data_IF_695195182847
#
_entry.id   IF_695195182847
#
_cell.length_a   1.000
_cell.length_b   1.000
_cell.length_c   1.000
_cell.angle_alpha   90.00
_cell.angle_beta   90.00
_cell.angle_gamma   90.00
#
_symmetry.space_group_name_H-M   'P 1'
#
loop_
_entity.id
_entity.type
_entity.pdbx_description
1 polymer ?
#
# COMPACT_ATOMS: atom_id res chain seq x y z
N UNK A 1 16.80 21.14 -14.81
CA UNK A 1 15.67 21.87 -14.72
C UNK A 1 14.62 20.57 -15.69
N UNK A 2 13.99 19.79 -14.39
CA UNK A 2 13.27 18.93 -14.51
C UNK A 2 11.72 19.27 -14.93
N UNK A 3 10.89 19.81 -15.97
CA UNK A 3 9.89 20.56 -15.59
C UNK A 3 8.97 19.57 -15.51
N UNK A 4 8.07 19.73 -14.04
CA UNK A 4 6.97 18.63 -13.70
C UNK A 4 5.69 19.00 -14.76
N UNK A 5 5.36 18.29 -15.40
CA UNK A 5 4.39 18.25 -16.31
C UNK A 5 3.16 18.34 -15.18
N UNK A 6 2.44 19.04 -15.15
CA UNK A 6 1.07 19.05 -14.41
C UNK A 6 -0.18 18.22 -14.85
N UNK A 7 -0.61 17.33 -14.56
CA UNK A 7 -2.01 17.00 -15.17
C UNK A 7 -2.83 17.80 -15.33
N UNK A 8 -3.18 18.85 -15.90
CA UNK A 8 -4.16 19.72 -15.38
C UNK A 8 -5.23 19.47 -16.54
N UNK A 9 -5.25 18.56 -17.15
CA UNK A 9 -6.59 18.21 -18.27
C UNK A 9 -7.31 16.94 -17.76
N UNK A 10 -8.53 16.50 -18.10
CA UNK A 10 -9.48 15.67 -17.93
C UNK A 10 -9.32 15.03 -19.36
N UNK A 11 -8.99 13.72 -19.34
CA UNK A 11 -8.89 12.38 -20.76
C UNK A 11 -10.71 11.93 -20.61
N UNK A 12 -11.55 11.88 -21.42
CA UNK A 12 -12.64 11.38 -21.74
C UNK A 12 -12.49 10.23 -22.98
N UNK A 13 -13.60 9.07 -22.55
CA UNK A 13 -13.96 8.22 -23.41
C UNK A 13 -14.91 7.91 -23.99
N UNK A 14 -15.49 8.26 -25.01
CA UNK A 14 -17.10 7.51 -25.87
C UNK A 14 -16.26 6.17 -26.70
N UNK A 15 -16.63 4.97 -26.12
CA UNK A 15 -16.39 3.54 -26.44
C UNK A 15 -17.77 3.46 -27.54
N UNK A 16 -18.63 3.73 -27.70
CA UNK A 16 -19.96 3.31 -28.69
C UNK A 16 -18.99 3.88 -29.96
N UNK A 17 -18.30 5.25 -30.25
CA UNK A 17 -18.33 5.81 -31.47
C UNK A 17 -16.44 5.56 -31.43
N UNK A 18 -16.16 5.02 -30.34
CA UNK A 18 -14.51 4.95 -30.98
C UNK A 18 -13.52 6.09 -30.41
N UNK A 19 -14.17 7.41 -29.75
CA UNK A 19 -12.99 8.55 -29.73
C UNK A 19 -12.61 8.61 -28.23
N UNK A 20 -11.36 9.03 -28.13
CA UNK A 20 -10.70 9.79 -26.85
C UNK A 20 -10.35 10.85 -26.92
N UNK A 21 -9.95 11.78 -25.87
CA UNK A 21 -9.94 13.10 -25.60
C UNK A 21 -10.02 14.00 -24.27
N UNK A 22 -9.80 15.08 -24.48
CA UNK A 22 -10.05 16.14 -23.33
C UNK A 22 -10.92 16.90 -24.20
N UNK A 23 -11.58 16.97 -25.60
CA UNK A 23 -12.60 18.34 -25.40
C UNK A 23 -13.96 17.14 -24.85
N UNK A 24 -13.91 16.20 -24.94
CA UNK A 24 -15.30 15.38 -24.76
C UNK A 24 -15.96 15.15 -23.47
N UNK A 25 -15.94 16.02 -22.92
CA UNK A 25 -16.69 16.66 -21.75
C UNK A 25 -17.73 16.46 -21.18
N UNK A 26 -18.48 15.39 -22.05
CA UNK A 26 -19.50 15.23 -22.00
C UNK A 26 -19.92 13.35 -21.64
N UNK A 27 -18.86 12.83 -22.37
CA UNK A 27 -18.30 11.34 -22.24
C UNK A 27 -17.87 10.47 -21.00
N UNK A 28 -17.43 9.45 -20.77
CA UNK A 28 -16.82 8.92 -19.95
C UNK A 28 -15.94 9.73 -19.36
N UNK A 29 -15.32 9.55 -18.30
CA UNK A 29 -14.27 10.34 -17.62
C UNK A 29 -12.96 9.39 -17.37
N UNK A 30 -11.97 8.79 -18.05
CA UNK A 30 -11.00 8.43 -17.73
C UNK A 30 -9.93 8.81 -16.35
N UNK A 31 -9.17 9.67 -16.61
CA UNK A 31 -7.95 10.24 -15.87
C UNK A 31 -7.77 11.64 -15.65
N UNK A 32 -6.81 12.37 -15.11
CA UNK A 32 -6.02 13.35 -15.49
C UNK A 32 -4.94 12.59 -16.01
N UNK A 33 -4.93 14.08 -17.00
CA UNK A 33 -3.17 13.26 -17.98
C UNK A 33 -3.04 15.26 -18.69
N UNK A 34 -2.14 14.86 -18.81
CA UNK A 34 -1.35 16.11 -19.56
C UNK A 34 -1.33 16.52 -21.61
N UNK A 35 -1.43 17.30 -21.69
CA UNK A 35 -1.42 17.39 -23.47
C UNK A 35 -0.30 17.12 -23.98
N UNK A 36 1.17 16.62 -23.09
CA UNK A 36 2.85 16.32 -23.27
C UNK A 36 2.12 14.14 -23.32
N UNK A 37 1.48 13.71 -22.61
CA UNK A 37 1.09 12.26 -22.37
C UNK A 37 0.91 12.01 -23.54
N UNK A 38 0.98 10.48 -23.07
CA UNK A 38 0.80 9.25 -24.62
C UNK A 38 -0.36 8.58 -23.61
N UNK A 39 -1.24 7.58 -24.39
CA UNK A 39 -2.22 6.64 -23.63
C UNK A 39 -2.20 5.55 -24.52
N UNK A 40 -2.42 4.24 -23.41
CA UNK A 40 -2.45 3.41 -23.82
C UNK A 40 -3.70 3.15 -23.62
N UNK A 41 -4.13 2.35 -25.25
CA UNK A 41 -5.71 1.88 -25.71
C UNK A 41 -5.40 0.36 -25.35
N UNK A 42 -6.30 -0.67 -24.81
CA UNK A 42 -6.77 -2.17 -24.69
C UNK A 42 -7.78 -2.43 -25.31
N UNK A 43 -8.19 -3.13 -26.51
CA UNK A 43 -9.38 -3.64 -27.57
C UNK A 43 -9.95 -4.94 -26.31
N UNK A 44 -10.96 -5.17 -27.35
CA UNK A 44 -11.57 -6.72 -26.47
C UNK A 44 -11.09 -7.64 -27.57
N UNK A 45 -11.10 -7.52 -28.51
CA UNK A 45 -10.00 -8.39 -29.29
C UNK A 45 -8.53 -9.02 -29.15
N UNK A 46 -7.39 -8.47 -28.33
CA UNK A 46 -6.54 -8.50 -27.70
C UNK A 46 -5.57 -7.20 -28.35
N UNK A 47 -6.01 -6.41 -29.60
CA UNK A 47 -4.92 -5.62 -29.66
C UNK A 47 -4.81 -4.19 -28.61
N UNK A 48 -3.75 -3.63 -28.90
CA UNK A 48 -3.36 -2.46 -28.07
C UNK A 48 -2.62 -1.48 -28.84
N UNK A 49 -2.70 0.16 -28.53
CA UNK A 49 -1.72 0.96 -29.26
C UNK A 49 -1.27 2.31 -28.21
N UNK A 50 -0.34 2.73 -28.67
CA UNK A 50 0.24 4.23 -27.75
C UNK A 50 -0.21 5.21 -28.71
N UNK A 51 -0.96 6.12 -28.46
CA UNK A 51 -1.23 7.38 -28.75
C UNK A 51 -0.96 8.18 -28.19
N UNK A 52 -0.45 9.56 -28.72
CA UNK A 52 -0.60 11.05 -27.80
C UNK A 52 -2.36 11.19 -27.74
N UNK A 53 -1.96 12.06 -26.24
CA UNK A 53 -3.45 12.77 -25.91
C UNK A 53 -3.50 13.81 -26.86
N UNK A 54 -5.07 14.30 -27.51
CA UNK A 54 -5.26 15.15 -28.33
C UNK A 54 -6.79 15.30 -27.59
N UNK A 55 -7.40 16.96 -28.45
CA UNK A 55 -8.60 16.78 -27.67
C UNK A 55 -9.65 15.96 -28.29
N UNK A 56 -9.62 15.35 -29.60
CA UNK A 56 -10.45 14.12 -29.83
C UNK A 56 -9.64 13.45 -31.03
N UNK A 57 -9.34 12.29 -30.97
CA UNK A 57 -9.25 11.22 -31.70
C UNK A 57 -10.01 10.11 -31.64
N UNK A 58 -9.98 9.60 -33.13
CA UNK A 58 -10.68 7.95 -33.21
C UNK A 58 -9.49 7.36 -33.44
N UNK A 59 -9.93 6.23 -32.26
CA UNK A 59 -9.25 5.29 -31.33
C UNK A 59 -9.67 3.62 -32.11
N UNK A 60 -10.97 4.08 -32.45
CA UNK A 60 -11.62 2.71 -32.96
C UNK A 60 -12.85 2.00 -31.96
N UNK A 61 -13.23 1.11 -32.42
CA UNK A 61 -14.43 0.62 -31.45
C UNK A 61 -14.09 -0.57 -30.70
N UNK A 62 -14.71 -0.88 -29.65
CA UNK A 62 -14.49 -2.19 -29.19
C UNK A 62 -13.33 -1.75 -28.00
N UNK A 63 -13.42 -0.48 -27.20
CA UNK A 63 -12.29 -0.35 -26.67
C UNK A 63 -12.48 -1.14 -25.02
N UNK A 64 -11.20 -1.44 -24.57
CA UNK A 64 -11.63 -2.30 -23.26
C UNK A 64 -11.26 -1.58 -22.45
N UNK A 65 -9.89 -0.98 -22.28
CA UNK A 65 -9.45 -0.05 -21.08
C UNK A 65 -8.82 0.95 -21.78
N UNK A 66 -8.45 2.02 -21.29
CA UNK A 66 -7.47 2.98 -21.59
C UNK A 66 -7.37 3.91 -20.50
N UNK A 67 -5.60 4.16 -20.44
CA UNK A 67 -5.08 5.22 -19.66
C UNK A 67 -3.73 5.92 -19.56
N UNK A 68 -3.30 7.15 -18.91
CA UNK A 68 -1.90 7.48 -19.66
C UNK A 68 -0.66 6.23 -19.29
N UNK A 69 -0.18 6.30 -20.42
CA UNK A 69 1.08 5.64 -20.58
C UNK A 69 2.11 6.52 -20.28
N UNK A 70 2.99 5.90 -19.18
CA UNK A 70 4.10 5.91 -18.63
C UNK A 70 5.31 5.17 -19.56
N UNK A 71 6.44 5.54 -20.16
CA UNK A 71 6.96 5.08 -20.98
C UNK A 71 8.66 4.26 -19.43
N UNK A 72 9.25 3.13 -19.53
CA UNK A 72 9.92 2.85 -19.10
C UNK A 72 9.08 1.93 -17.75
N UNK A 73 7.58 2.56 -17.57
CA UNK A 73 7.27 1.83 -16.01
C UNK A 73 7.08 0.56 -16.26
N UNK A 74 7.67 0.07 -15.32
CA UNK A 74 7.97 -1.56 -15.16
C UNK A 74 6.91 -2.47 -14.19
N UNK A 75 6.37 -0.96 -13.05
CA UNK A 75 5.41 -1.31 -12.15
C UNK A 75 4.32 -1.58 -12.59
N UNK A 76 3.48 -0.92 -13.58
CA UNK A 76 2.05 -1.22 -13.68
C UNK A 76 1.68 -2.54 -15.09
N UNK A 77 1.31 -3.30 -14.11
CA UNK A 77 0.81 -4.42 -14.42
C UNK A 77 -0.55 -4.72 -14.96
N UNK A 78 -0.63 -5.57 -15.51
CA UNK A 78 -1.68 -5.70 -16.40
C UNK A 78 -2.68 -7.39 -15.89
N UNK A 79 -3.69 -7.31 -15.43
CA UNK A 79 -4.06 -8.82 -15.12
C UNK A 79 -5.05 -9.19 -16.64
N UNK A 80 -4.92 -10.45 -16.96
CA UNK A 80 -5.45 -10.61 -17.97
C UNK A 80 -5.69 -12.19 -18.39
N UNK A 81 -7.46 -12.46 -18.47
CA UNK A 81 -7.79 -13.59 -18.96
C UNK A 81 -8.33 -13.49 -20.18
N UNK A 82 -7.53 -14.33 -21.53
CA UNK A 82 -8.46 -14.09 -22.66
C UNK A 82 -8.39 -15.80 -23.14
N UNK A 83 -9.28 -15.58 -24.13
CA UNK A 83 -9.68 -17.22 -25.25
C UNK A 83 -8.88 -17.01 -26.37
N UNK A 84 -8.05 -17.66 -26.46
CA UNK A 84 -7.61 -17.86 -27.83
C UNK A 84 -8.52 -18.55 -29.14
N UNK A 85 -8.55 -17.78 -30.13
CA UNK A 85 -9.42 -17.87 -31.54
C UNK A 85 -10.92 -18.01 -31.06
N UNK A 86 -11.35 -18.21 -31.52
CA UNK A 86 -13.34 -18.57 -32.06
C UNK A 86 -13.62 -19.65 -30.86
N UNK A 87 -12.79 -20.58 -30.61
CA UNK A 87 -13.52 -21.64 -29.78
C UNK A 87 -12.20 -22.64 -29.25
N UNK A 88 -10.89 -21.56 -29.20
CA UNK A 88 -10.41 -22.18 -28.52
C UNK A 88 -10.12 -21.99 -26.66
N UNK A 89 -8.98 -22.03 -25.93
CA UNK A 89 -8.85 -22.34 -24.96
C UNK A 89 -8.58 -20.95 -24.15
N UNK A 90 -8.96 -21.01 -22.96
CA UNK A 90 -8.74 -19.71 -21.76
C UNK A 90 -7.42 -20.23 -21.39
N UNK A 91 -6.67 -18.85 -21.44
CA UNK A 91 -5.35 -18.18 -20.87
C UNK A 91 -5.42 -17.10 -20.10
N UNK A 92 -4.45 -17.43 -19.32
CA UNK A 92 -4.54 -16.18 -17.74
C UNK A 92 -3.27 -15.64 -17.80
N UNK A 93 -2.42 -14.58 -17.78
CA UNK A 93 -1.21 -14.10 -18.01
C UNK A 93 -0.96 -12.59 -16.59
N UNK A 94 0.06 -12.24 -16.57
CA UNK A 94 0.46 -10.85 -15.75
C UNK A 94 1.78 -10.48 -16.69
N UNK A 95 1.50 -9.17 -17.36
CA UNK A 95 2.63 -8.31 -18.10
C UNK A 95 2.47 -7.35 -18.04
N UNK A 96 3.55 -6.10 -18.07
CA UNK A 96 4.11 -5.23 -18.02
C UNK A 96 3.94 -4.83 -20.10
N UNK A 97 3.59 -3.42 -19.90
CA UNK A 97 4.25 -2.35 -21.20
C UNK A 97 4.98 -1.69 -21.35
N UNK A 98 6.45 -1.74 -21.67
CA UNK A 98 7.28 -0.32 -20.84
C UNK A 98 8.01 0.26 -22.16
N UNK A 99 7.59 -0.36 -23.64
CA UNK A 99 8.51 0.74 -24.61
C UNK A 99 7.52 0.15 -25.87
N UNK A 100 6.90 1.23 -26.55
CA UNK A 100 5.91 0.96 -27.90
C UNK A 100 6.47 1.97 -28.72
N UNK A 101 6.24 1.78 -29.97
CA UNK A 101 5.91 2.84 -30.91
C UNK A 101 4.62 3.15 -31.20
N UNK A 102 4.46 4.66 -31.03
CA UNK A 102 3.44 5.27 -31.26
C UNK A 102 2.42 4.98 -32.53
N UNK A 103 1.43 4.57 -32.48
CA UNK A 103 0.24 4.61 -33.60
C UNK A 103 0.32 3.13 -34.00
N UNK A 104 1.33 2.11 -33.41
CA UNK A 104 1.13 1.10 -33.77
C UNK A 104 0.36 -0.24 -33.70
N UNK A 105 0.12 -0.92 -33.81
CA UNK A 105 -0.86 -2.29 -33.09
C UNK A 105 -0.18 -2.62 -32.73
N UNK A 106 -0.44 -3.64 -31.44
CA UNK A 106 0.33 -4.70 -31.13
C UNK A 106 -0.84 -5.65 -30.32
N UNK A 107 -0.58 -6.90 -30.30
CA UNK A 107 -1.07 -8.00 -29.69
C UNK A 107 -0.93 -8.66 -28.57
N UNK A 108 -1.54 -8.97 -27.43
CA UNK A 108 -1.48 -9.41 -26.15
C UNK A 108 -1.98 -10.89 -26.54
N UNK A 109 -2.60 -11.12 -27.04
CA UNK A 109 -2.95 -12.53 -27.35
C UNK A 109 -1.74 -13.25 -28.29
N UNK A 110 -2.31 -14.99 -28.73
CA UNK A 110 -1.45 -15.18 -29.75
C UNK A 110 -1.86 -14.78 -31.21
N UNK A 111 -2.80 -13.79 -31.60
CA UNK A 111 -2.77 -13.11 -32.79
C UNK A 111 -3.67 -14.16 -33.85
N UNK A 112 -4.34 -15.09 -32.85
CA UNK A 112 -5.38 -16.06 -33.46
C UNK A 112 -6.54 -15.47 -33.86
N UNK A 113 -7.64 -15.81 -34.91
CA UNK A 113 -8.43 -14.57 -35.73
C UNK A 113 -9.76 -15.24 -34.24
N UNK A 114 -10.43 -14.34 -34.10
CA UNK A 114 -11.54 -14.37 -33.13
C UNK A 114 -11.01 -14.59 -31.60
N UNK A 115 -9.58 -14.32 -31.27
CA UNK A 115 -9.27 -14.63 -29.90
C UNK A 115 -10.13 -13.01 -29.09
N UNK A 116 -10.51 -13.20 -28.15
CA UNK A 116 -11.56 -12.35 -26.97
C UNK A 116 -10.54 -12.30 -25.69
N UNK A 117 -10.56 -11.05 -25.09
CA UNK A 117 -10.35 -11.07 -24.17
C UNK A 117 -11.17 -10.89 -22.99
N UNK A 118 -11.62 -11.80 -22.18
CA UNK A 118 -12.37 -11.83 -21.05
C UNK A 118 -12.76 -11.24 -19.83
N UNK A 119 -11.40 -11.15 -19.43
CA UNK A 119 -11.02 -10.06 -17.87
C UNK A 119 -9.85 -9.25 -18.28
N UNK A 120 -9.75 -7.83 -17.91
CA UNK A 120 -8.70 -6.93 -18.06
C UNK A 120 -8.46 -6.54 -16.33
N UNK A 121 -7.60 -5.90 -16.38
CA UNK A 121 -7.56 -5.04 -15.22
C UNK A 121 -5.75 -4.38 -15.14
N UNK A 122 -5.91 -3.26 -14.69
CA UNK A 122 -4.77 -2.82 -15.03
C UNK A 122 -4.12 -2.17 -13.27
N UNK A 123 -3.26 -2.80 -12.78
CA UNK A 123 -3.03 -2.55 -11.43
C UNK A 123 -1.42 -1.64 -11.37
N UNK A 124 -1.72 -0.34 -11.06
CA UNK A 124 -0.44 0.71 -11.41
C UNK A 124 0.77 0.22 -10.02
N UNK A 125 0.86 -0.64 -9.30
CA UNK A 125 1.69 -1.17 -8.42
C UNK A 125 1.75 -2.56 -8.39
N UNK A 126 1.17 -3.49 -9.21
CA UNK A 126 1.55 -4.78 -9.81
C UNK A 126 0.86 -5.03 -8.83
N UNK A 127 -0.65 -4.79 -8.30
CA UNK A 127 -1.48 -5.33 -7.13
C UNK A 127 -2.34 -7.08 -7.60
N UNK A 128 -2.21 -7.76 -7.33
CA UNK A 128 -2.87 -9.19 -7.54
C UNK A 128 -4.02 -9.32 -7.01
N UNK A 129 -5.25 -9.06 -7.63
CA UNK A 129 -6.27 -9.50 -7.38
C UNK A 129 -7.14 -11.31 -7.60
N UNK A 130 -8.24 -11.69 -6.60
CA UNK A 130 -8.60 -13.08 -6.61
C UNK A 130 -9.60 -13.10 -7.64
N UNK A 131 -9.56 -13.54 -8.45
CA UNK A 131 -10.85 -14.13 -9.41
C UNK A 131 -11.51 -15.14 -8.95
N UNK A 132 -12.63 -14.85 -9.02
CA UNK A 132 -13.73 -15.95 -9.54
C UNK A 132 -14.58 -16.39 -10.73
N UNK A 133 -13.97 -17.42 -11.48
CA UNK A 133 -14.67 -18.10 -12.80
C UNK A 133 -15.76 -19.08 -12.25
N UNK A 134 -16.62 -18.68 -13.33
CA UNK A 134 -18.15 -19.87 -13.05
C UNK A 134 -18.03 -20.15 -14.58
N UNK A 135 -17.65 -21.27 -15.04
CA UNK A 135 -17.53 -22.35 -15.72
C UNK A 135 -19.18 -23.26 -16.30
N UNK A 136 -19.51 -23.22 -17.61
CA UNK A 136 -20.97 -23.44 -18.34
C UNK A 136 -20.45 -24.90 -17.61
N UNK A 137 -21.67 -25.63 -17.22
CA UNK A 137 -22.07 -26.83 -16.57
C UNK A 137 -21.77 -28.10 -17.65
N UNK A 138 -20.77 -29.15 -17.76
CA UNK A 138 -20.59 -30.07 -18.54
C UNK A 138 -21.90 -30.88 -17.86
N UNK A 139 -22.49 -31.05 -19.43
CA UNK A 139 -24.25 -32.46 -19.27
C UNK A 139 -23.92 -33.71 -19.12
N UNK A 140 -22.38 -34.09 -19.46
CA UNK A 140 -22.05 -35.47 -19.52
C UNK A 140 -21.16 -35.95 -17.93
N UNK A 141 -20.88 -34.76 -17.14
CA UNK A 141 -20.40 -34.90 -15.83
C UNK A 141 -21.31 -35.25 -14.88
N UNK A 142 -21.88 -35.79 -13.94
CA UNK A 142 -22.83 -35.77 -12.64
C UNK A 142 -22.07 -35.01 -11.63
N UNK A 143 -20.73 -34.82 -11.46
CA UNK A 143 -20.12 -34.21 -10.19
C UNK A 143 -19.07 -33.26 -10.52
N UNK A 144 -19.58 -31.98 -10.95
CA UNK A 144 -17.95 -30.94 -11.71
C UNK A 144 -18.48 -29.53 -10.90
N UNK A 145 -17.40 -29.19 -10.35
CA UNK A 145 -17.01 -28.12 -10.02
C UNK A 145 -17.58 -27.00 -11.57
N UNK A 146 -18.53 -25.87 -11.44
CA UNK A 146 -18.67 -24.94 -11.86
C UNK A 146 -17.60 -23.76 -11.68
N UNK A 147 -17.03 -23.20 -10.55
CA UNK A 147 -16.45 -22.44 -9.96
C UNK A 147 -14.78 -22.90 -10.01
N UNK A 148 -14.00 -21.67 -10.45
CA UNK A 148 -12.74 -21.92 -10.08
C UNK A 148 -12.23 -20.55 -9.55
N UNK A 149 -11.58 -20.16 -8.95
CA UNK A 149 -10.71 -18.79 -8.09
C UNK A 149 -9.48 -19.41 -8.60
N UNK A 150 -8.84 -17.89 -8.61
CA UNK A 150 -7.39 -17.68 -9.23
C UNK A 150 -7.42 -16.29 -8.84
N UNK A 151 -6.19 -17.14 -8.00
CA UNK A 151 -5.05 -15.44 -7.42
C UNK A 151 -4.25 -15.22 -8.49
N UNK A 152 -4.26 -13.68 -8.87
CA UNK A 152 -3.00 -13.52 -9.72
C UNK A 152 -1.26 -13.11 -9.26
N UNK A 153 -1.49 -13.60 -8.04
CA UNK A 153 -0.33 -13.09 -7.23
C UNK A 153 0.54 -14.97 -7.31
N UNK A 154 0.17 -16.24 -7.76
CA UNK A 154 0.37 -17.23 -8.73
C UNK A 154 0.69 -17.24 -10.09
N UNK A 155 0.59 -16.31 -10.54
CA UNK A 155 1.04 -15.87 -11.64
C UNK A 155 2.57 -15.13 -12.43
N UNK A 156 3.28 -15.80 -12.79
CA UNK A 156 4.86 -14.68 -13.18
C UNK A 156 4.25 -13.96 -13.95
N UNK A 157 4.93 -12.33 -13.96
CA UNK A 157 4.82 -11.77 -14.80
C UNK A 157 5.90 -11.75 -16.20
N UNK A 158 5.59 -11.93 -16.92
CA UNK A 158 5.88 -11.95 -18.50
C UNK A 158 5.98 -11.12 -19.31
N UNK A 159 6.51 -11.36 -19.99
CA UNK A 159 6.67 -10.29 -21.45
C UNK A 159 5.23 -10.15 -22.79
N UNK A 160 4.18 -8.89 -22.77
CA UNK A 160 2.97 -8.81 -23.15
C UNK A 160 3.29 -9.92 -24.61
N UNK A 161 3.86 -10.47 -25.22
CA UNK A 161 3.77 -11.92 -26.10
C UNK A 161 3.63 -12.51 -25.82
N UNK A 162 3.83 -13.41 -24.64
CA UNK A 162 3.60 -14.27 -23.56
C UNK A 162 1.99 -15.00 -23.70
N UNK A 163 2.18 -16.20 -23.96
CA UNK A 163 1.02 -16.68 -24.21
C UNK A 163 -0.03 -17.02 -22.75
N UNK A 164 1.18 -17.34 -21.55
CA UNK A 164 0.10 -17.49 -20.43
C UNK A 164 0.23 -18.53 -20.06
N UNK A 165 -0.38 -18.93 -18.82
CA UNK A 165 -0.73 -20.29 -18.78
C UNK A 165 -2.39 -20.61 -18.61
N UNK A 166 -2.31 -22.07 -19.20
CA UNK A 166 -3.24 -22.66 -19.78
C UNK A 166 -4.48 -22.50 -18.14
N UNK A 167 -5.90 -21.70 -18.01
CA UNK A 167 -6.13 -21.50 -17.58
C UNK A 167 -7.94 -22.39 -17.34
N UNK A 168 -8.32 -22.77 -18.28
CA UNK A 168 -9.30 -23.84 -18.88
C UNK A 168 -9.45 -24.52 -20.10
N UNK A 169 -9.86 -25.88 -20.87
CA UNK A 169 -10.89 -25.35 -22.08
C UNK A 169 -12.08 -25.88 -21.96
N UNK A 170 -12.81 -25.57 -20.74
CA UNK A 170 -14.42 -25.22 -20.62
C UNK A 170 -14.45 -23.83 -21.02
N UNK A 171 -16.00 -24.07 -21.32
CA UNK A 171 -16.10 -22.90 -21.73
C UNK A 171 -16.76 -21.64 -20.40
N UNK A 172 -15.80 -20.54 -20.07
CA UNK A 172 -16.27 -19.69 -19.21
C UNK A 172 -17.64 -18.63 -19.54
N UNK A 173 -18.42 -18.87 -18.56
CA UNK A 173 -19.75 -18.26 -18.60
C UNK A 173 -19.21 -16.81 -18.04
N UNK A 174 -18.59 -16.58 -16.33
CA UNK A 174 -18.63 -15.43 -16.35
C UNK A 174 -17.25 -15.04 -15.42
N UNK A 175 -17.03 -13.92 -14.94
CA UNK A 175 -15.40 -13.78 -14.57
C UNK A 175 -15.72 -12.84 -13.54
N UNK A 176 -15.81 -12.81 -12.04
CA UNK A 176 -16.04 -11.63 -11.23
C UNK A 176 -15.18 -11.64 -10.93
N UNK A 177 -14.65 -10.73 -10.22
CA UNK A 177 -13.46 -9.68 -8.86
C UNK A 177 -14.12 -10.85 -7.38
N UNK A 178 -13.26 -11.25 -6.59
CA UNK A 178 -13.29 -11.87 -5.88
C UNK A 178 -12.96 -10.80 -4.32
N UNK A 179 -11.47 -11.00 -4.53
CA UNK A 179 -10.94 -9.65 -3.72
C UNK A 179 -10.10 -9.12 -4.31
N UNK A 180 -9.32 -7.88 -4.12
CA UNK A 180 -8.56 -7.02 -4.32
C UNK A 180 -6.79 -7.72 -3.34
N UNK A 181 -6.10 -7.94 -3.94
CA UNK A 181 -4.43 -7.78 -3.10
C UNK A 181 -3.59 -7.29 -3.42
N UNK A 182 -2.64 -7.43 -2.47
CA UNK A 182 -1.12 -6.60 -2.37
C UNK A 182 -0.81 -6.31 -3.44
N UNK A 183 0.70 -6.12 -3.68
CA UNK A 183 1.58 -5.82 -5.00
C UNK A 183 2.24 -6.41 -4.87
N UNK A 184 2.77 -7.76 -5.40
CA UNK A 184 3.65 -8.83 -6.18
C UNK A 184 4.93 -7.81 -6.19
N UNK A 185 5.59 -6.39 -6.31
CA UNK A 185 6.62 -6.51 -7.22
C UNK A 185 7.95 -5.50 -6.13
N UNK A 186 7.14 -5.54 -4.38
CA UNK A 186 8.10 -5.44 -3.05
C UNK A 186 7.89 -4.11 -3.11
N UNK A 187 8.27 -3.11 -2.58
CA UNK A 187 8.11 -1.64 -2.04
C UNK A 187 8.47 -1.06 -3.18
N UNK A 188 7.93 0.00 -2.72
CA UNK A 188 7.94 1.44 -3.93
C UNK A 188 8.75 2.44 -3.49
N UNK A 189 10.12 2.67 -3.87
CA UNK A 189 11.29 3.81 -3.72
C UNK A 189 10.47 4.65 -4.18
N UNK A 190 10.17 5.67 -3.07
CA UNK A 190 9.90 7.38 -3.05
C UNK A 190 10.76 8.15 -2.37
N UNK A 191 10.98 9.78 -3.48
CA UNK A 191 11.49 10.53 -2.99
C UNK A 191 11.09 11.83 -2.84
N UNK A 192 11.83 12.81 -1.81
CA UNK A 192 10.80 14.11 -2.22
C UNK A 192 11.28 15.08 -2.24
N UNK A 193 11.19 16.05 -3.41
CA UNK A 193 12.04 17.07 -3.86
C UNK A 193 11.61 18.23 -3.17
N UNK A 194 12.26 18.84 -2.64
CA UNK A 194 11.36 20.57 -1.97
C UNK A 194 11.43 21.39 -2.91
N UNK A 195 11.90 21.23 -3.92
CA UNK A 195 11.70 22.58 -5.22
C UNK A 195 10.44 22.64 -5.61
N UNK A 196 9.82 21.41 -5.56
CA UNK A 196 8.25 21.55 -6.12
C UNK A 196 7.01 21.00 -5.12
N UNK A 197 8.40 20.87 -3.59
CA UNK A 197 6.92 20.44 -2.86
C UNK A 197 5.48 18.94 -3.32
N UNK A 198 6.64 17.81 -3.45
CA UNK A 198 5.94 16.50 -4.50
C UNK A 198 7.34 15.77 -4.02
N UNK A 199 6.64 14.18 -4.37
CA UNK A 199 6.76 13.25 -3.83
C UNK A 199 6.84 12.56 -5.20
N UNK A 200 8.27 12.06 -5.60
CA UNK A 200 8.25 11.49 -7.30
C UNK A 200 9.22 9.67 -6.96
N UNK A 201 9.23 9.23 -7.62
CA UNK A 201 9.85 8.14 -8.04
C UNK A 201 10.96 8.00 -8.83
N UNK A 202 11.48 8.81 -9.64
CA UNK A 202 12.89 9.57 -9.99
C UNK A 202 14.25 9.78 -9.33
N UNK A 203 14.38 9.67 -8.51
CA UNK A 203 15.10 9.68 -7.48
C UNK A 203 15.82 11.36 -7.02
N UNK A 204 14.80 12.00 -7.19
CA UNK A 204 14.96 13.22 -7.45
C UNK A 204 14.92 13.76 -5.73
N UNK A 205 15.81 14.45 -5.45
CA UNK A 205 15.46 14.98 -3.88
C UNK A 205 15.80 14.08 -2.78
N UNK A 206 15.32 14.15 -1.48
CA UNK A 206 15.42 13.27 -0.68
C UNK A 206 14.56 11.69 -0.44
N UNK A 207 15.65 10.58 -0.21
CA UNK A 207 14.75 9.24 0.29
C UNK A 207 14.44 9.40 0.96
N UNK A 208 12.96 9.03 0.78
CA UNK A 208 12.03 8.61 2.35
C UNK A 208 11.56 7.26 2.23
N UNK A 209 12.38 6.41 1.50
CA UNK A 209 12.13 4.68 1.92
C UNK A 209 11.16 4.05 1.14
N UNK A 210 11.49 2.63 1.12
CA UNK A 210 10.49 2.03 0.06
C UNK A 210 9.29 1.83 1.30
N UNK A 211 7.91 1.82 0.14
CA UNK A 211 6.29 1.64 0.61
C UNK A 211 5.86 0.66 -0.07
N UNK A 212 5.33 -0.34 0.77
CA UNK A 212 4.30 -0.86 0.58
C UNK A 212 2.82 -0.65 0.13
N UNK A 213 1.76 -1.43 -0.16
CA UNK A 213 0.70 -0.67 -0.62
C UNK A 213 -0.33 -0.20 0.53
N UNK A 214 0.12 -0.38 1.53
CA UNK A 214 -0.60 -0.42 2.73
C UNK A 214 0.24 0.59 3.81
N UNK A 215 1.25 1.42 3.38
CA UNK A 215 1.82 2.16 4.32
C UNK A 215 1.55 4.08 3.70
N UNK A 216 1.85 4.58 4.50
CA UNK A 216 1.82 6.05 4.31
C UNK A 216 2.80 6.67 4.78
N UNK A 217 3.02 8.04 4.59
CA UNK A 217 3.76 8.87 4.52
C UNK A 217 3.31 9.65 5.70
N UNK A 218 3.48 10.19 6.77
CA UNK A 218 3.37 11.02 8.12
C UNK A 218 4.18 12.23 7.26
N UNK A 219 3.41 13.55 7.17
CA UNK A 219 3.36 14.86 7.39
C UNK A 219 3.36 15.72 8.80
N UNK A 220 4.21 16.21 8.99
CA UNK A 220 4.39 17.14 10.27
C UNK A 220 4.52 18.56 9.47
N UNK A 221 4.27 19.89 10.13
CA UNK A 221 4.21 21.09 9.82
C UNK A 221 4.30 21.72 10.86
N UNK A 222 5.54 22.65 11.03
CA UNK A 222 6.05 23.71 11.83
C UNK A 222 5.03 24.29 13.09
N UNK A 223 3.73 24.60 12.53
CA UNK A 223 2.83 24.72 13.58
C UNK A 223 2.26 24.24 14.23
N UNK A 224 2.98 22.46 14.25
CA UNK A 224 2.27 21.34 15.43
C UNK A 224 1.28 21.12 14.81
N UNK A 225 0.34 20.62 13.75
CA UNK A 225 -0.33 20.44 12.44
C UNK A 225 0.49 18.78 12.05
N UNK A 226 -0.14 17.45 12.48
CA UNK A 226 0.18 16.40 11.78
C UNK A 226 -0.42 15.78 10.42
N UNK A 227 -0.49 15.13 9.93
CA UNK A 227 -1.69 14.39 9.22
C UNK A 227 -1.14 13.10 8.30
N UNK A 228 -1.05 11.67 7.89
CA UNK A 228 -0.98 10.87 6.92
C UNK A 228 -1.30 10.77 5.60
N UNK A 229 -0.83 11.08 4.35
CA UNK A 229 -1.09 10.34 2.97
C UNK A 229 -0.41 9.19 2.56
N UNK A 230 -0.77 9.02 1.48
CA UNK A 230 -0.69 8.16 0.53
C UNK A 230 0.31 8.73 -0.34
N UNK A 231 1.41 7.76 -1.28
CA UNK A 231 2.32 8.42 -1.84
C UNK A 231 2.31 8.64 -3.12
N UNK A 232 1.18 9.07 -3.42
CA UNK A 232 0.96 9.61 -4.91
C UNK A 232 1.43 10.93 -5.24
N UNK A 233 2.20 10.73 -6.10
CA UNK A 233 3.59 12.08 -6.83
C UNK A 233 2.10 12.87 -7.69
N UNK A 234 1.10 12.79 -7.17
CA UNK A 234 0.22 14.18 -7.02
C UNK A 234 -0.19 15.09 -6.36
N UNK A 235 0.05 14.51 -4.73
CA UNK A 235 -0.23 14.99 -3.68
C UNK A 235 1.28 16.31 -4.13
N UNK A 236 0.61 17.14 -3.37
CA UNK A 236 1.16 18.46 -3.36
C UNK A 236 1.13 18.98 -1.55
N UNK A 237 2.39 18.77 -1.39
CA UNK A 237 2.48 19.67 0.19
C UNK A 237 2.93 20.44 0.52
N UNK A 238 2.70 20.94 1.95
CA UNK A 238 3.34 22.64 1.88
C UNK A 238 4.18 23.06 2.39
N UNK A 239 4.77 24.09 2.65
CA UNK A 239 5.76 24.79 2.35
C UNK A 239 6.49 24.67 3.72
N UNK A 240 5.78 24.90 4.49
CA UNK A 240 6.14 24.52 5.98
C UNK A 240 6.49 23.34 6.69
N UNK A 241 6.77 22.35 5.92
CA UNK A 241 6.88 21.06 6.24
C UNK A 241 8.12 21.04 7.53
N UNK A 242 8.01 20.68 8.34
CA UNK A 242 8.79 20.20 9.60
C UNK A 242 9.64 19.15 9.51
N UNK A 243 8.30 18.17 9.43
CA UNK A 243 9.01 16.36 8.90
C UNK A 243 8.15 15.75 7.88
N UNK A 244 8.76 15.24 6.83
CA UNK A 244 8.20 14.21 6.30
C UNK A 244 8.63 13.00 5.89
N UNK A 245 7.78 12.06 6.15
CA UNK A 245 8.80 10.56 6.29
C UNK A 245 7.89 9.24 6.32
N UNK A 246 8.49 8.15 6.13
CA UNK A 246 7.61 7.08 6.48
C UNK A 246 6.66 6.39 7.94
N UNK A 247 5.04 6.58 7.82
CA UNK A 247 4.67 6.22 9.00
C UNK A 247 5.04 5.30 9.57
N UNK A 248 5.00 5.31 11.14
CA UNK A 248 5.18 4.16 12.18
C UNK A 248 4.59 4.46 13.24
N UNK A 249 3.17 3.79 13.22
CA UNK A 249 2.56 3.67 14.61
C UNK A 249 3.21 3.62 15.83
N UNK A 250 4.30 2.79 16.12
CA UNK A 250 5.07 2.63 17.44
C UNK A 250 5.98 3.95 17.50
N UNK A 251 6.29 4.92 16.36
CA UNK A 251 7.16 5.76 16.77
C UNK A 251 6.81 7.09 18.10
N UNK A 252 7.69 6.53 18.97
CA UNK A 252 7.20 7.88 20.24
C UNK A 252 8.05 9.16 19.73
N UNK A 253 7.21 10.40 19.75
CA UNK A 253 7.96 11.89 19.52
C UNK A 253 7.96 12.65 20.89
N UNK A 254 8.50 13.02 21.05
CA UNK A 254 8.74 14.08 22.39
C UNK A 254 8.91 15.51 21.58
N UNK A 255 7.89 16.30 22.38
CA UNK A 255 8.27 17.67 21.92
C UNK A 255 7.67 19.00 23.18
N UNK A 256 8.70 19.87 22.57
CA UNK A 256 8.70 20.71 23.92
C UNK A 256 8.08 22.16 23.27
N UNK A 257 6.92 22.71 23.87
CA UNK A 257 6.36 23.58 23.25
C UNK A 257 6.05 24.71 24.09
N UNK A 258 5.44 25.90 23.95
CA UNK A 258 4.82 26.76 24.75
C UNK A 258 3.45 26.64 24.39
N UNK A 259 2.79 26.59 25.47
CA UNK A 259 1.50 26.54 26.26
C UNK A 259 0.89 27.88 26.15
N UNK A 260 0.14 28.21 25.09
CA UNK A 260 -0.64 29.88 25.13
C UNK A 260 -1.84 29.52 25.61
N UNK A 261 -2.70 28.66 26.33
CA UNK A 261 -3.86 28.27 26.93
C UNK A 261 -3.24 28.31 28.38
N UNK A 262 -2.04 27.84 28.84
CA UNK A 262 -1.38 28.15 30.39
C UNK A 262 -0.41 29.09 30.18
N UNK A 263 -0.52 30.41 30.31
CA UNK A 263 0.10 31.17 30.40
C UNK A 263 1.62 31.53 29.26
N UNK A 264 1.71 30.82 28.48
CA UNK A 264 2.89 30.01 27.98
C UNK A 264 4.04 30.09 28.23
N UNK A 265 4.12 28.97 29.32
CA UNK A 265 5.19 28.13 29.88
C UNK A 265 5.22 27.10 29.13
N UNK A 266 6.93 26.59 29.26
CA UNK A 266 6.94 25.33 28.34
C UNK A 266 6.50 24.11 29.04
N UNK A 267 5.99 23.29 28.07
CA UNK A 267 5.69 21.93 28.55
C UNK A 267 6.25 21.21 27.49
N UNK A 268 6.58 19.90 28.07
CA UNK A 268 7.12 18.68 27.22
C UNK A 268 5.64 17.61 27.19
N UNK A 269 6.34 16.51 26.42
CA UNK A 269 5.37 15.63 26.27
C UNK A 269 5.43 14.72 25.02
N UNK A 270 5.55 13.56 25.69
CA UNK A 270 6.05 12.10 24.69
C UNK A 270 4.55 11.48 24.51
N UNK A 271 4.42 11.18 22.61
CA UNK A 271 3.12 11.16 22.36
C UNK A 271 3.47 10.32 20.68
N UNK A 272 2.56 9.31 20.44
CA UNK A 272 2.63 8.92 19.22
C UNK A 272 1.65 9.93 18.51
N UNK A 273 1.63 9.64 17.02
CA UNK A 273 1.20 10.62 16.07
C UNK A 273 -0.17 9.20 15.31
N UNK A 274 -1.49 9.81 15.87
CA UNK A 274 -1.75 8.21 15.34
C UNK A 274 -2.51 8.58 13.83
N UNK A 275 -2.90 7.52 13.40
CA UNK A 275 -3.05 7.23 11.62
C UNK A 275 -4.58 8.01 11.31
N UNK A 276 -4.49 9.58 10.95
CA UNK A 276 -5.59 10.29 10.73
C UNK A 276 -4.96 10.98 9.18
N UNK A 277 -6.26 10.77 8.12
CA UNK A 277 -5.80 11.93 6.88
C UNK A 277 -6.26 13.03 7.16
N UNK A 278 -6.92 13.63 8.36
CA UNK A 278 -7.62 14.95 8.34
C UNK A 278 -6.43 15.73 9.54
N UNK A 279 -5.80 16.99 9.26
CA UNK A 279 -4.99 17.38 10.04
C UNK A 279 -5.63 17.17 11.47
N UNK A 280 -4.95 17.05 11.93
CA UNK A 280 -4.84 17.01 13.66
C UNK A 280 -3.71 18.24 13.90
N UNK A 281 -3.62 18.41 15.46
CA UNK A 281 -2.82 19.12 15.97
C UNK A 281 -2.07 18.81 17.46
N UNK A 282 -1.06 18.82 17.62
CA UNK A 282 -0.48 18.49 19.01
C UNK A 282 -0.15 19.36 19.73
N UNK A 283 -0.15 20.58 19.48
CA UNK A 283 0.02 21.80 20.50
C UNK A 283 -1.25 21.99 20.77
N UNK A 284 -2.48 21.91 20.50
CA UNK A 284 -3.80 21.82 20.66
C UNK A 284 -4.27 23.06 19.91
N UNK A 285 -5.26 23.76 20.26
CA UNK A 285 -6.15 24.51 19.15
C UNK A 285 -5.91 26.03 19.27
N UNK A 286 -5.08 26.59 20.47
CA UNK A 286 -4.56 27.71 20.40
C UNK A 286 -3.67 28.26 19.50
N UNK A 287 -3.69 28.98 18.61
CA UNK A 287 -2.77 29.21 17.48
C UNK A 287 -1.52 29.96 17.93
N UNK A 288 -1.97 30.38 19.32
CA UNK A 288 -0.37 31.55 19.87
C UNK A 288 0.78 30.19 20.32
N UNK A 289 -0.17 28.84 20.50
CA UNK A 289 0.88 27.97 21.02
C UNK A 289 2.24 28.33 20.05
N UNK A 290 3.47 27.60 20.62
CA UNK A 290 4.64 27.27 19.44
C UNK A 290 5.53 26.38 19.68
N UNK A 291 5.46 25.44 18.82
CA UNK A 291 6.60 24.60 19.21
C UNK A 291 8.51 25.20 19.18
N UNK A 292 8.57 24.37 19.89
CA UNK A 292 10.08 24.84 20.19
C UNK A 292 11.28 23.57 19.78
N UNK A 293 10.97 22.39 20.10
CA UNK A 293 10.95 21.08 19.77
C UNK A 293 10.70 20.21 19.71
N UNK A 294 10.91 19.53 18.21
CA UNK A 294 9.82 18.02 17.74
C UNK A 294 11.37 16.56 18.00
N UNK A 295 11.86 15.74 18.18
CA UNK A 295 12.42 14.63 18.50
C UNK A 295 12.00 13.68 18.23
N UNK A 296 12.53 12.56 17.55
CA UNK A 296 12.24 11.14 17.16
C UNK A 296 13.09 10.86 17.94
N UNK A 297 14.10 11.06 18.97
CA UNK A 297 15.02 10.74 19.47
C UNK A 297 14.53 9.29 20.83
N UNK A 298 15.05 8.02 20.43
CA UNK A 298 14.11 7.55 21.69
C UNK A 298 14.28 7.48 23.47
N UNK A 299 15.77 8.37 23.61
CA UNK A 299 15.86 8.50 25.27
C UNK A 299 16.24 9.71 24.93
N UNK A 300 15.41 11.15 24.90
CA UNK A 300 15.63 12.29 24.39
C UNK A 300 16.09 12.90 25.59
N UNK A 301 16.82 13.47 25.74
CA UNK A 301 17.95 14.17 26.80
C UNK A 301 17.57 15.80 25.91
N UNK A 302 17.43 16.66 27.13
CA UNK A 302 16.86 18.44 27.05
C UNK A 302 18.01 19.04 28.20
N UNK A 303 18.35 19.98 27.43
CA UNK A 303 19.34 21.02 28.32
C UNK A 303 18.65 22.62 27.99
N UNK A 304 17.79 22.56 29.32
CA UNK A 304 17.25 23.83 29.71
C UNK A 304 18.35 25.05 29.90
N UNK A 305 18.44 26.48 29.95
CA UNK A 305 19.24 27.31 30.14
C UNK A 305 18.06 28.20 30.57
N UNK A 306 18.18 29.57 31.95
CA UNK A 306 17.78 30.29 32.41
C UNK A 306 18.16 31.46 31.70
N UNK A 307 16.92 32.50 31.29
CA UNK A 307 17.37 33.86 30.81
C UNK A 307 17.07 35.35 31.98
N UNK A 308 17.20 36.17 31.09
CA UNK A 308 16.43 37.36 31.67
C UNK A 308 16.39 37.87 33.64
N UNK A 309 16.20 38.05 34.12
CA UNK A 309 16.11 37.37 35.84
C UNK A 309 16.70 36.41 36.67
N UNK A 310 15.90 35.45 36.10
CA UNK A 310 16.56 33.91 35.83
C UNK A 310 18.05 33.69 35.35
N UNK A 311 18.98 34.39 34.59
CA UNK A 311 19.98 33.96 34.00
C UNK A 311 21.23 33.57 34.61
N UNK A 312 21.24 33.59 35.94
CA UNK A 312 22.26 33.01 36.82
C UNK A 312 21.99 31.93 37.56
N UNK A 313 21.01 31.35 37.12
CA UNK A 313 20.58 29.75 37.45
C UNK A 313 21.63 28.76 36.75
N UNK A 314 21.66 27.40 37.30
CA UNK A 314 22.19 26.37 36.97
C UNK A 314 21.78 25.87 35.29
N UNK A 315 22.16 25.86 34.12
CA UNK A 315 21.43 24.77 33.47
C UNK A 315 21.15 23.62 34.09
N UNK A 316 19.60 22.97 33.28
CA UNK A 316 19.18 21.82 34.11
C UNK A 316 19.52 20.88 32.63
N UNK A 317 19.54 19.62 33.02
CA UNK A 317 19.59 18.35 31.64
C UNK A 317 18.59 17.86 32.40
N UNK A 318 17.83 17.45 31.49
CA UNK A 318 16.43 16.76 31.70
C UNK A 318 16.46 15.27 30.39
N UNK A 319 16.26 14.17 31.44
CA UNK A 319 15.49 12.94 30.61
C UNK A 319 14.37 12.89 30.12
N UNK A 320 13.75 12.96 28.81
CA UNK A 320 12.29 13.43 29.03
C UNK A 320 12.14 11.88 29.13
N UNK A 321 12.58 11.20 29.01
CA UNK A 321 11.89 9.45 29.24
C UNK A 321 11.27 9.58 30.78
N UNK A 322 12.13 9.75 31.96
CA UNK A 322 12.48 9.47 33.21
C UNK A 322 11.26 10.47 33.47
N UNK A 323 11.03 12.13 33.11
CA UNK A 323 10.77 12.72 33.40
C UNK A 323 9.29 13.11 33.30
N UNK A 324 8.50 12.44 31.86
CA UNK A 324 7.33 12.08 31.30
C UNK A 324 6.76 10.88 30.83
N UNK A 325 5.55 10.02 31.14
CA UNK A 325 5.45 9.04 30.30
C UNK A 325 4.25 9.83 29.61
N UNK A 326 5.01 8.72 27.99
CA UNK A 326 3.69 8.61 27.17
C UNK A 326 2.51 8.96 27.16
N UNK A 327 1.79 9.57 26.40
CA UNK A 327 0.28 9.93 26.86
C UNK A 327 0.07 10.04 25.27
N UNK A 328 -1.79 10.31 25.14
CA UNK A 328 -2.29 11.02 23.44
C UNK A 328 -1.32 12.44 23.34
N UNK A 329 -1.04 12.33 21.80
CA UNK A 329 -0.59 13.88 21.58
C UNK A 329 -1.86 14.89 22.00
N UNK A 330 -2.98 14.56 22.38
CA UNK A 330 -3.87 15.85 22.77
C UNK A 330 -3.58 16.04 24.43
N UNK A 331 -2.87 15.43 25.36
CA UNK A 331 -2.35 15.80 26.39
C UNK A 331 -1.63 16.78 26.78
N UNK A 332 -2.02 17.66 27.80
CA UNK A 332 -1.08 18.86 27.49
C UNK A 332 0.05 18.81 28.02
N UNK A 333 0.34 17.47 28.74
CA UNK A 333 2.18 17.60 28.98
C UNK A 333 2.20 17.91 30.17
N UNK A 334 3.43 17.93 31.13
CA UNK A 334 4.05 18.01 31.40
C UNK A 334 5.10 19.78 31.85
N UNK A 335 4.92 20.37 32.30
CA UNK A 335 5.74 21.78 32.82
C UNK A 335 7.11 21.36 33.03
N UNK A 336 7.78 22.28 32.12
CA UNK A 336 9.57 22.19 32.38
C UNK A 336 10.17 22.95 33.41
N UNK A 337 9.21 24.24 33.68
CA UNK A 337 10.07 25.34 34.77
C UNK A 337 9.10 26.34 34.39
N UNK A 338 8.92 27.05 35.97
CA UNK A 338 8.16 28.24 35.82
C UNK A 338 9.20 29.55 35.74
N UNK A 339 10.19 29.08 35.57
CA UNK A 339 11.74 30.49 35.69
C UNK A 339 11.50 30.64 33.95
N UNK A 340 12.07 31.86 33.32
CA UNK A 340 12.41 32.30 32.29
C UNK A 340 13.27 31.88 31.73
N UNK A 341 12.90 30.86 30.68
CA UNK A 341 13.85 30.51 29.89
C UNK A 341 14.79 30.95 29.29
N UNK A 342 16.18 30.69 28.64
CA UNK A 342 16.86 31.06 27.86
C UNK A 342 17.33 30.45 26.45
N UNK A 343 17.75 29.13 26.86
CA UNK A 343 17.52 28.27 25.24
C UNK A 343 16.62 27.41 25.70
N UNK A 344 16.01 25.81 25.00
CA UNK A 344 15.72 24.55 25.29
C UNK A 344 16.65 23.78 23.76
N UNK A 345 17.34 23.32 23.98
CA UNK A 345 18.08 21.96 23.33
C UNK A 345 18.45 21.23 23.48
N UNK A 346 17.85 20.11 22.45
CA UNK A 346 18.29 18.82 22.27
C UNK A 346 19.74 18.41 22.96
N UNK A 347 20.23 17.80 23.43
CA UNK A 347 21.50 17.17 23.66
C UNK A 347 21.67 15.68 23.62
N UNK A 348 22.72 14.97 23.84
CA UNK A 348 23.25 13.69 23.15
C UNK A 348 22.85 12.99 24.38
N UNK A 349 21.94 11.50 24.40
CA UNK A 349 21.30 10.69 25.02
C UNK A 349 22.28 9.96 25.64
N UNK A 350 22.07 9.88 27.45
CA UNK A 350 23.11 9.34 27.70
C UNK A 350 23.04 7.48 27.53
N UNK A 351 21.81 6.64 26.80
CA UNK A 351 21.75 5.49 26.59
C UNK A 351 21.32 5.48 25.12
N UNK A 352 21.32 4.51 24.32
CA UNK A 352 21.13 4.06 23.34
C UNK A 352 20.31 2.59 23.42
N UNK A 353 19.35 2.93 22.43
CA UNK A 353 18.49 1.72 22.17
C UNK A 353 19.19 0.41 21.63
N UNK A 354 19.31 -1.10 22.54
CA UNK A 354 20.08 -2.44 21.95
C UNK A 354 19.81 -2.42 20.53
N UNK A 355 20.93 -2.80 19.97
CA UNK A 355 20.65 -3.04 18.16
C UNK A 355 19.88 -4.15 18.65
N UNK A 356 18.28 -4.01 17.97
CA UNK A 356 17.89 -5.24 17.20
C UNK A 356 18.18 -6.38 16.78
N UNK A 357 18.86 -7.64 17.19
CA UNK A 357 19.50 -8.50 16.56
C UNK A 357 18.75 -8.64 15.67
N UNK A 358 19.80 -8.76 14.78
CA UNK A 358 19.24 -9.12 13.10
C UNK A 358 20.06 -10.47 13.04
N UNK A 359 18.99 -11.36 13.26
CA UNK A 359 18.61 -12.92 13.76
C UNK A 359 18.13 -13.41 12.23
N UNK A 360 17.93 -13.10 11.26
CA UNK A 360 17.80 -13.88 10.05
C UNK A 360 18.30 -13.24 8.69
N UNK A 361 19.96 -13.30 9.07
CA UNK A 361 20.75 -12.58 7.32
C UNK A 361 21.81 -13.11 7.11
N UNK A 362 21.62 -14.37 7.85
CA UNK A 362 23.18 -15.30 7.22
C UNK A 362 23.00 -17.25 6.97
N UNK A 363 21.56 -16.60 5.75
CA UNK A 363 21.52 -18.59 5.39
C UNK A 363 21.11 -18.13 4.16
N UNK A 364 21.77 -17.16 3.40
CA UNK A 364 21.83 -17.35 1.45
C UNK A 364 23.28 -17.07 1.28
N UNK A 365 24.55 -17.19 1.38
CA UNK A 365 25.55 -17.99 0.82
C UNK A 365 26.39 -18.76 1.03
N UNK A 366 26.32 -20.43 0.65
CA UNK A 366 27.62 -20.68 -0.05
C UNK A 366 26.40 -22.25 -0.83
N UNK A 367 27.20 -22.63 -1.93
CA UNK A 367 26.48 -23.89 -2.10
C UNK A 367 26.91 -23.60 -3.37
N UNK A 368 28.13 -24.09 -3.70
CA UNK A 368 28.40 -24.93 -5.18
C UNK A 368 30.19 -25.34 -4.40
N UNK A 369 30.32 -26.59 -3.89
CA UNK A 369 31.07 -27.71 -5.10
C UNK A 369 31.42 -29.00 -4.24
N UNK A 370 30.83 -29.59 -5.62
CA UNK A 370 31.79 -31.39 -5.59
C UNK A 370 32.00 -32.20 -4.41
N UNK A 371 31.42 -33.00 -4.81
CA UNK A 371 31.50 -34.74 -4.93
C UNK A 371 32.29 -35.12 -3.57
N UNK A 372 32.07 -36.67 -3.39
CA UNK A 372 32.48 -37.62 -2.42
C UNK A 372 31.58 -38.38 -1.41
N UNK A 373 31.64 -39.18 -2.27
CA UNK A 373 30.80 -40.86 -1.07
C UNK A 373 32.09 -41.10 -0.07
N UNK A 374 31.22 -41.34 1.40
CA UNK A 374 31.34 -42.88 1.99
C UNK A 374 30.79 -43.26 2.80
N UNK A 375 29.92 -43.76 3.10
CA UNK A 375 29.40 -44.57 3.88
C UNK A 375 30.18 -44.91 5.37
N UNK A 376 29.09 -45.13 6.75
CA UNK A 376 29.04 -45.48 7.80
C UNK A 376 28.03 -45.23 8.71
N UNK A 377 27.25 -46.79 9.10
CA UNK A 377 26.75 -47.09 10.15
C UNK A 377 27.53 -46.76 11.45
N UNK A 378 26.71 -45.79 12.43
CA UNK A 378 26.64 -46.30 14.01
C UNK A 378 25.03 -46.29 14.81
N UNK A 379 24.87 -47.27 15.64
CA UNK A 379 23.72 -47.54 16.09
C UNK A 379 23.38 -46.71 17.62
N UNK A 380 22.39 -46.24 17.83
CA UNK A 380 21.51 -46.42 18.52
C UNK A 380 21.96 -46.23 20.10
N UNK A 381 21.26 -45.42 20.94
CA UNK A 381 20.28 -45.68 22.54
C UNK A 381 19.84 -44.68 23.06
N UNK A 382 18.67 -44.35 22.88
CA UNK A 382 17.69 -44.90 23.85
C UNK A 382 17.64 -44.48 25.33
N UNK A 383 16.65 -43.59 25.76
CA UNK A 383 15.99 -43.32 26.57
C UNK A 383 15.84 -41.34 27.47
N UNK A 384 14.99 -40.63 27.26
CA UNK A 384 13.86 -40.99 28.58
C UNK A 384 12.25 -40.41 28.09
N UNK A 385 11.38 -40.65 28.32
CA UNK A 385 10.30 -39.74 27.73
C UNK A 385 9.79 -38.24 28.47
N UNK A 386 9.17 -37.55 27.95
CA UNK A 386 8.21 -36.50 28.69
C UNK A 386 7.32 -36.10 27.29
N UNK A 387 6.42 -36.71 27.65
CA UNK A 387 4.85 -37.10 26.80
C UNK A 387 4.53 -35.73 27.14
N UNK A 388 4.02 -34.88 25.77
CA UNK A 388 3.93 -33.70 25.64
C UNK A 388 2.13 -33.96 25.53
N UNK A 389 1.25 -33.35 26.82
CA UNK A 389 0.01 -33.88 26.86
C UNK A 389 -0.68 -33.46 26.07
N UNK A 390 -0.66 -32.42 24.72
CA UNK A 390 -1.58 -31.96 23.97
C UNK A 390 -0.98 -32.16 22.34
N UNK A 391 -0.03 -33.39 22.05
CA UNK A 391 -0.16 -34.13 21.19
C UNK A 391 -1.55 -34.83 20.45
N UNK A 392 -1.99 -34.09 19.53
CA UNK A 392 -3.37 -34.54 19.12
C UNK A 392 -4.84 -33.77 18.42
N UNK A 393 -4.78 -32.42 19.48
CA UNK A 393 -5.19 -31.53 19.34
C UNK A 393 -5.28 -30.15 18.58
N UNK A 394 -6.14 -29.45 17.75
CA UNK A 394 -6.07 -28.63 16.97
C UNK A 394 -6.20 -27.53 17.89
N UNK A 395 -5.19 -26.27 16.77
CA UNK A 395 -5.17 -25.01 18.05
C UNK A 395 -6.03 -24.41 18.37
N UNK A 396 -7.54 -25.10 17.58
CA UNK A 396 -9.18 -24.15 17.96
C UNK A 396 -9.40 -24.67 19.36
N UNK A 397 -8.77 -26.17 19.52
CA UNK A 397 -9.41 -26.52 20.73
C UNK A 397 -8.28 -26.57 21.82
N UNK A 398 -7.14 -25.97 21.28
CA UNK A 398 -6.62 -25.64 22.63
C UNK A 398 -6.60 -24.25 22.86
N UNK A 399 -6.88 -23.05 22.21
CA UNK A 399 -7.66 -22.11 22.46
C UNK A 399 -9.22 -21.91 23.33
N UNK A 400 -10.16 -22.71 22.91
CA UNK A 400 -11.48 -22.92 23.35
C UNK A 400 -11.35 -23.78 25.09
N UNK A 401 -10.27 -24.56 25.26
CA UNK A 401 -9.72 -25.00 26.34
C UNK A 401 -9.38 -23.61 27.61
N UNK A 402 -8.35 -23.12 26.82
CA UNK A 402 -7.66 -21.95 27.59
C UNK A 402 -8.84 -20.57 28.11
N UNK A 403 -9.76 -20.38 27.07
CA UNK A 403 -10.39 -19.10 27.41
C UNK A 403 -11.87 -19.70 27.53
N UNK A 404 -12.41 -20.70 27.90
CA UNK A 404 -13.49 -20.90 28.40
C UNK A 404 -14.70 -20.95 27.42
N UNK A 405 -14.42 -20.33 26.07
CA UNK A 405 -15.56 -19.98 25.74
C UNK A 405 -15.88 -21.42 24.40
N UNK A 406 -16.93 -21.81 24.53
CA UNK A 406 -17.73 -22.60 23.58
C UNK A 406 -18.05 -21.77 22.48
N UNK A 407 -17.99 -21.97 21.46
CA UNK A 407 -17.93 -21.66 19.96
C UNK A 407 -19.59 -21.96 19.48
N UNK A 408 -19.71 -20.37 19.48
CA UNK A 408 -21.41 -19.82 19.28
C UNK A 408 -21.82 -20.46 17.74
N UNK A 409 -21.53 -21.73 17.30
CA UNK A 409 -22.00 -22.20 16.12
C UNK A 409 -21.84 -23.64 16.25
N UNK A 410 -22.87 -24.23 16.89
CA UNK A 410 -23.52 -25.28 16.83
C UNK A 410 -24.56 -25.53 16.81
N UNK A 411 -24.42 -26.20 15.20
CA UNK A 411 -25.79 -26.37 14.28
C UNK A 411 -26.71 -27.15 14.59
N UNK A 412 -27.78 -26.95 15.77
CA UNK A 412 -28.53 -27.41 16.43
C UNK A 412 -29.62 -27.07 17.23
N UNK A 413 -30.14 -26.02 16.03
CA UNK A 413 -31.25 -25.32 16.73
C UNK A 413 -32.08 -24.39 15.71
N UNK A 414 -32.28 -24.89 14.39
CA UNK A 414 -33.29 -23.87 13.53
C UNK A 414 -34.72 -24.62 13.72
N UNK A 415 -35.52 -23.94 14.63
CA UNK A 415 -36.82 -24.83 14.46
C UNK A 415 -37.61 -23.77 13.14
N UNK A 416 -38.69 -24.41 12.55
CA UNK A 416 -39.52 -24.00 11.54
C UNK A 416 -40.19 -22.43 11.48
N UNK A 417 -39.98 -21.67 12.31
CA UNK A 417 -40.66 -20.74 12.43
C UNK A 417 -40.07 -19.34 11.68
N UNK A 418 -38.84 -19.59 11.21
CA UNK A 418 -38.40 -18.42 10.20
C UNK A 418 -38.20 -18.31 8.55
N UNK A 419 -39.24 -19.33 8.13
CA UNK A 419 -39.83 -19.44 7.16
C UNK A 419 -41.18 -17.73 6.32
N UNK A 420 -41.41 -17.41 7.27
CA UNK A 420 -42.70 -16.52 7.37
C UNK A 420 -42.16 -15.11 6.88
N UNK A 421 -41.00 -14.59 6.26
CA UNK A 421 -40.81 -13.45 6.58
C UNK A 421 -40.11 -12.89 5.12
N UNK A 422 -40.18 -14.10 4.21
CA UNK A 422 -39.44 -13.74 2.66
C UNK A 422 -40.26 -13.58 1.82
N UNK A 423 -41.43 -13.21 1.90
CA UNK A 423 -42.27 -13.10 0.50
C UNK A 423 -42.37 -11.62 0.71
N UNK A 424 -41.93 -10.70 1.22
CA UNK A 424 -41.89 -8.97 0.87
C UNK A 424 -40.91 -8.85 -0.06
N UNK A 425 -40.31 -9.37 -0.65
CA UNK A 425 -39.19 -8.94 -1.92
C UNK A 425 -39.35 -9.18 -3.14
N UNK A 426 -40.93 -9.52 -3.69
CA UNK A 426 -41.52 -9.91 -4.73
C UNK A 426 -41.78 -8.80 -5.75
N UNK A 427 -41.92 -8.23 -4.95
CA UNK A 427 -43.04 -6.51 -5.43
C UNK A 427 -42.64 -5.31 -5.43
N UNK A 428 -41.24 -4.83 -6.19
CA UNK A 428 -40.78 -3.89 -6.00
C UNK A 428 -39.56 -3.92 -7.32
#
# INVERSE_FOLDING_TARGET
VTKVVEANQKLYINRQEGFVGTGLKKDELVCNCSDLDDIIIFYKDGKFKVTKVADKIFVGKNILHVQVFKKNDKRTIYNCVYRDGKQGDYFIKRFNVTSMTRDKMYDITQGTPGSRVIYFTANPNGEAEIIKITLDPDLSKKRQSIFIEKDFSDIIIKGRAAKGNLLTRRTIRRIGLKSHGHSTLGGRKVWFDPDVNRINYDENGRFLGEFNDDEYILVVLDNGEFYITNFDPNNHYEDNILRLEKWDEHKIWTAVLYDADNEGYPYIKRFTMDAAKRHQNFLGENVNSKLILLTDTVYPRIKVTYGGVDAMRPAEEIDAEQFIAQKSFKAKGKRLSTWNIGSIEEIEPTRFPEPADTADAADAAEGDAADGKVSSRIKAKSSDENLDPDAGKSQQQIIDELTGQTSLFDDKNFTAEDEKDRDWLKDQ
#
